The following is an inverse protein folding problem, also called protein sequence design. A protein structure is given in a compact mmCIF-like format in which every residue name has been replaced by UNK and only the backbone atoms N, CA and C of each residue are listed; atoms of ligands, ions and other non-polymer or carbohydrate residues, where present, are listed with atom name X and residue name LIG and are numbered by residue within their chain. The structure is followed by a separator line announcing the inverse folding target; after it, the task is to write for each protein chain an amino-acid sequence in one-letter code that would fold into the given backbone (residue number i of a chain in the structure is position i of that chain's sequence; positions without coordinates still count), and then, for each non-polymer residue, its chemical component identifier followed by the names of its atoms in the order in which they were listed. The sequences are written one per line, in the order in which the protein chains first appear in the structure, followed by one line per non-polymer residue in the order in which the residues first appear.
data_IF_763076177575
#
_entry.id   IF_763076177575
#
_cell.length_a   1.000
_cell.length_b   1.000
_cell.length_c   1.000
_cell.angle_alpha   90.00
_cell.angle_beta   90.00
_cell.angle_gamma   90.00
#
_symmetry.space_group_name_H-M   'P 1'
#
loop_
_entity.id
_entity.type
_entity.pdbx_description
1 polymer ?
#
# COMPACT_ATOMS: atom_id res chain seq x y z
N UNK A 1 -10.65 -1.01 7.36
CA UNK A 1 -9.88 -0.56 6.45
C UNK A 1 -10.27 1.12 5.72
N UNK A 2 -11.37 0.81 4.39
CA UNK A 2 -11.48 2.03 4.18
C UNK A 2 -11.73 3.27 4.95
N UNK A 3 -12.82 2.87 6.30
CA UNK A 3 -12.99 3.91 7.12
C UNK A 3 -12.07 4.28 8.01
N UNK A 4 -11.31 4.02 7.75
CA UNK A 4 -9.64 4.45 8.60
C UNK A 4 -9.02 5.49 8.05
N UNK A 5 -8.97 4.90 6.78
CA UNK A 5 -8.15 5.29 5.55
C UNK A 5 -9.12 7.26 5.31
N UNK A 6 -10.22 6.81 5.44
CA UNK A 6 -11.53 8.08 5.07
C UNK A 6 -11.42 9.04 6.13
N UNK A 7 -11.23 8.26 7.65
CA UNK A 7 -11.35 9.36 8.84
C UNK A 7 -9.78 10.12 8.70
N UNK A 8 -8.47 9.32 8.06
CA UNK A 8 -7.23 10.15 8.42
C UNK A 8 -7.46 10.96 7.05
N UNK A 9 -7.68 10.83 5.51
CA UNK A 9 -7.56 11.54 5.10
C UNK A 9 -8.72 12.74 4.98
N UNK A 10 -9.78 12.66 5.98
CA UNK A 10 -10.52 13.78 6.77
C UNK A 10 -9.72 14.89 7.49
N UNK A 11 -9.00 14.23 8.24
CA UNK A 11 -8.53 15.13 9.08
C UNK A 11 -6.86 15.74 8.73
N UNK A 12 -6.21 14.91 7.74
CA UNK A 12 -5.54 15.82 7.02
C UNK A 12 -5.77 17.03 6.18
N UNK A 13 -7.13 16.86 5.73
CA UNK A 13 -8.12 17.85 5.07
C UNK A 13 -8.23 19.45 6.18
N UNK A 14 -8.40 18.65 7.22
CA UNK A 14 -9.04 19.86 8.11
C UNK A 14 -7.65 20.51 8.59
N UNK A 15 -6.30 19.75 8.77
CA UNK A 15 -4.78 20.39 9.24
C UNK A 15 -4.64 20.99 7.81
N UNK A 16 -5.19 20.90 6.40
CA UNK A 16 -4.64 22.01 5.88
C UNK A 16 -5.45 22.97 4.99
N UNK A 17 -6.66 23.29 5.77
CA UNK A 17 -7.40 24.69 5.37
C UNK A 17 -7.54 25.43 6.63
N UNK A 18 -6.84 26.71 6.40
CA UNK A 18 -7.15 27.77 7.78
C UNK A 18 -8.20 27.67 7.36
N UNK A 19 -9.03 28.77 8.52
CA UNK A 19 -9.82 29.57 8.98
C UNK A 19 -9.94 30.26 8.41
N UNK A 20 -10.32 30.56 7.28
CA UNK A 20 -10.27 32.07 6.21
C UNK A 20 -12.32 32.39 5.71
N UNK A 21 -12.06 33.77 6.35
CA UNK A 21 -13.08 34.32 6.51
C UNK A 21 -14.23 34.20 5.36
N UNK A 22 -15.10 33.90 5.68
CA UNK A 22 -16.94 34.55 5.13
C UNK A 22 -17.00 34.62 4.07
N UNK A 23 -18.13 34.16 3.58
CA UNK A 23 -19.04 34.94 2.23
C UNK A 23 -18.53 34.12 0.93
N UNK A 24 -17.39 32.80 0.77
CA UNK A 24 -17.69 31.99 -0.09
C UNK A 24 -18.79 31.35 -0.38
N UNK A 25 -19.35 30.95 -1.55
CA UNK A 25 -20.54 30.09 -1.57
C UNK A 25 -19.91 28.71 -1.80
N UNK A 26 -21.34 28.20 -0.40
CA UNK A 26 -21.02 26.79 0.31
C UNK A 26 -20.71 25.85 -0.89
N UNK A 27 -20.98 26.13 -2.25
CA UNK A 27 -21.06 25.09 -3.22
C UNK A 27 -19.29 25.29 -3.46
N UNK A 28 -18.62 26.23 -3.56
CA UNK A 28 -17.18 26.79 -3.95
C UNK A 28 -16.25 25.41 -2.70
N UNK A 29 -16.87 25.95 -1.60
CA UNK A 29 -16.23 25.11 -0.45
C UNK A 29 -16.21 23.80 -0.23
N UNK A 30 -17.36 23.37 -0.82
CA UNK A 30 -17.76 21.70 -0.63
C UNK A 30 -16.63 21.11 -1.87
N UNK A 31 -17.21 22.08 -2.79
CA UNK A 31 -16.22 21.56 -4.22
C UNK A 31 -14.12 21.86 -4.00
N UNK A 32 -13.81 22.54 -3.00
CA UNK A 32 -12.66 22.81 -2.46
C UNK A 32 -11.87 21.26 -1.79
N UNK A 33 -12.87 21.64 -0.92
CA UNK A 33 -12.59 19.97 0.04
C UNK A 33 -13.36 18.62 -0.43
N UNK A 34 -13.86 18.70 -1.20
CA UNK A 34 -13.56 17.64 -2.20
C UNK A 34 -12.64 17.11 -2.76
N UNK A 35 -11.91 18.11 -3.74
CA UNK A 35 -10.52 18.30 -4.11
C UNK A 35 -9.40 18.46 -3.42
N UNK A 36 -9.25 18.89 -1.68
CA UNK A 36 -8.41 18.72 -1.25
C UNK A 36 -8.41 17.04 -0.59
N UNK A 37 -9.71 16.25 -0.46
CA UNK A 37 -9.80 14.97 -0.05
C UNK A 37 -9.13 13.98 -0.84
N UNK A 38 -9.45 14.29 -2.07
CA UNK A 38 -9.18 13.57 -3.60
C UNK A 38 -7.67 13.51 -3.98
N UNK A 39 -6.64 14.59 -3.40
CA UNK A 39 -5.23 14.91 -3.79
C UNK A 39 -4.57 14.28 -2.36
N UNK A 40 -5.39 14.14 -0.93
CA UNK A 40 -4.72 13.42 0.28
C UNK A 40 -5.01 11.76 -0.37
N UNK A 41 -5.99 11.19 -0.97
CA UNK A 41 -6.30 9.75 -0.58
C UNK A 41 -5.38 9.17 -2.18
N UNK A 42 -4.76 10.25 -2.98
CA UNK A 42 -4.26 9.95 -4.15
C UNK A 42 -2.74 10.32 -3.54
N UNK A 43 -2.31 10.60 -2.58
CA UNK A 43 -0.96 11.03 -1.87
C UNK A 43 -0.94 9.11 -0.51
N UNK A 44 -1.91 9.42 -0.58
CA UNK A 44 -1.81 7.81 0.32
C UNK A 44 -1.96 6.59 -0.45
N UNK A 45 -2.19 6.49 -1.08
CA UNK A 45 -2.29 5.93 -2.03
C UNK A 45 -0.82 5.35 -2.92
N UNK A 46 0.14 6.85 -3.26
CA UNK A 46 1.54 6.51 -3.36
C UNK A 46 2.24 5.88 -2.25
N UNK A 47 2.01 6.05 -1.49
CA UNK A 47 2.66 6.01 0.11
C UNK A 47 2.37 4.64 0.39
N UNK A 48 1.34 4.33 0.37
CA UNK A 48 1.23 2.44 0.75
C UNK A 48 2.32 1.96 -0.57
N UNK A 49 2.00 2.60 -2.03
CA UNK A 49 2.36 1.36 -2.92
C UNK A 49 4.46 1.65 -2.34
N UNK A 50 4.93 2.36 -1.96
CA UNK A 50 6.05 2.07 -1.96
C UNK A 50 6.49 1.46 -0.40
N UNK A 51 5.48 1.43 0.39
CA UNK A 51 5.79 1.02 2.04
C UNK A 51 5.52 -0.86 1.38
N UNK A 52 4.32 -0.92 0.67
CA UNK A 52 4.01 -2.61 -0.12
C UNK A 52 5.71 -3.14 -0.94
N UNK A 53 6.85 -2.17 -1.66
CA UNK A 53 7.91 -2.35 -2.41
C UNK A 53 8.47 -2.66 -0.90
N UNK A 54 8.87 -1.70 0.02
CA UNK A 54 9.82 -1.87 1.51
C UNK A 54 9.24 -3.61 2.15
N UNK A 55 7.94 -3.62 2.35
CA UNK A 55 8.15 -4.92 2.69
C UNK A 55 7.78 -6.04 2.13
N UNK A 56 7.62 -6.21 0.94
CA UNK A 56 8.08 -6.96 -0.17
C UNK A 56 10.09 -7.24 -0.25
N UNK A 57 10.27 -6.12 -0.04
CA UNK A 57 12.06 -6.41 -0.02
C UNK A 57 12.61 -7.09 1.88
N UNK A 58 11.67 -6.35 2.59
CA UNK A 58 11.93 -7.26 3.90
C UNK A 58 11.48 -8.55 3.96
N UNK A 59 10.32 -8.79 3.16
CA UNK A 59 9.83 -10.41 2.92
C UNK A 59 10.86 -11.08 2.35
N UNK A 60 11.11 -10.66 1.47
CA UNK A 60 12.81 -11.73 0.78
C UNK A 60 14.16 -11.69 1.78
N UNK A 61 14.66 -10.10 1.87
CA UNK A 61 15.43 -10.34 3.21
C UNK A 61 15.55 -11.31 4.25
N UNK A 62 14.38 -11.73 4.55
CA UNK A 62 13.81 -12.90 5.75
C UNK A 62 13.70 -14.43 5.31
N UNK A 63 13.93 -14.39 3.77
CA UNK A 63 13.35 -15.19 2.76
C UNK A 63 12.43 -15.67 2.45
N UNK A 64 11.63 -15.11 1.99
CA UNK A 64 10.48 -15.05 1.42
C UNK A 64 10.79 -15.43 -0.04
N UNK A 65 9.54 -16.02 -0.38
CA UNK A 65 9.94 -16.80 -2.06
C UNK A 65 8.69 -16.17 -2.50
N UNK A 66 8.34 -15.77 -4.36
CA UNK A 66 7.66 -15.06 -4.59
C UNK A 66 6.56 -15.66 -4.71
N UNK A 67 6.23 -16.74 -3.94
CA UNK A 67 4.41 -17.74 -3.60
C UNK A 67 3.99 -16.94 -2.33
N UNK A 68 5.37 -16.98 -1.15
CA UNK A 68 4.89 -16.31 -0.39
C UNK A 68 4.36 -14.93 -0.39
N UNK A 69 5.23 -14.09 -1.28
CA UNK A 69 4.56 -12.20 -1.31
C UNK A 69 3.70 -12.85 -1.83
N UNK A 70 3.64 -13.24 -3.06
CA UNK A 70 2.03 -13.28 -3.69
C UNK A 70 0.80 -13.54 -3.09
N UNK A 71 1.40 -14.79 -2.29
CA UNK A 71 0.18 -15.49 -0.93
C UNK A 71 -0.11 -13.78 -0.63
N UNK A 72 0.73 -13.54 0.27
CA UNK A 72 0.38 -12.11 1.27
C UNK A 72 -0.39 -11.02 0.44
N UNK A 73 -0.21 -10.92 -0.86
CA UNK A 73 -0.94 -10.15 -1.64
C UNK A 73 -1.99 -9.99 -2.57
N UNK A 74 -2.31 -11.48 -2.28
CA UNK A 74 -3.71 -12.34 -2.94
C UNK A 74 -3.39 -12.14 -4.01
N UNK A 75 -2.18 -12.45 -4.89
CA UNK A 75 -1.76 -12.47 -6.14
C UNK A 75 -1.22 -13.88 -6.89
N UNK A 76 -1.09 -14.29 -7.46
CA UNK A 76 -0.20 -15.44 -8.22
C UNK A 76 1.19 -15.22 -7.86
N UNK A 77 2.54 -16.18 -8.07
CA UNK A 77 3.61 -15.76 -7.63
C UNK A 77 4.23 -15.15 -9.25
N UNK A 78 3.68 -15.78 -10.54
CA UNK A 78 4.20 -14.92 -11.51
C UNK A 78 3.43 -13.54 -11.29
N UNK A 79 2.33 -13.02 -10.70
CA UNK A 79 1.96 -11.82 -10.40
C UNK A 79 3.22 -11.04 -9.26
N UNK A 80 3.80 -11.89 -8.79
CA UNK A 80 4.59 -10.90 -7.59
C UNK A 80 5.71 -10.95 -8.40
N UNK A 81 6.56 -11.50 -9.13
CA UNK A 81 7.36 -11.69 -9.97
C UNK A 81 7.72 -10.73 -11.09
N UNK A 82 6.55 -10.69 -11.65
CA UNK A 82 5.89 -9.32 -12.55
C UNK A 82 6.60 -7.71 -11.85
N UNK A 83 5.88 -7.88 -10.57
CA UNK A 83 5.37 -6.34 -9.47
C UNK A 83 6.68 -6.06 -9.23
N UNK A 84 7.84 -6.89 -8.25
CA UNK A 84 8.53 -6.98 -7.87
C UNK A 84 9.95 -7.85 -8.85
N UNK A 85 10.63 -7.68 -10.44
CA UNK A 85 11.10 -8.40 -10.83
C UNK A 85 12.45 -7.88 -10.18
N UNK A 86 13.68 -9.24 -10.08
CA UNK A 86 14.68 -9.56 -9.26
C UNK A 86 14.06 -9.47 -7.90
N UNK A 87 13.55 -9.36 -7.61
CA UNK A 87 13.31 -9.43 -5.71
C UNK A 87 14.24 -10.40 -4.95
N UNK A 88 14.48 -11.56 -6.01
CA UNK A 88 14.81 -13.05 -4.81
C UNK A 88 16.35 -13.07 -5.75
N UNK A 89 17.36 -12.99 -5.49
CA UNK A 89 18.48 -13.31 -5.95
C UNK A 89 18.85 -14.36 -5.51
N UNK A 90 20.09 -15.37 -5.82
CA UNK A 90 20.77 -16.32 -5.36
C UNK A 90 21.40 -16.32 -3.89
N UNK A 91 21.68 -15.15 -3.50
CA UNK A 91 21.99 -14.13 -2.19
C UNK A 91 20.45 -14.29 -0.92
N UNK A 92 19.80 -14.69 -1.56
CA UNK A 92 18.51 -14.68 -0.57
C UNK A 92 18.18 -15.91 0.56
N UNK A 93 18.47 -15.56 1.87
CA UNK A 93 18.32 -16.84 2.14
C UNK A 93 16.97 -17.82 1.63
N UNK A 94 17.38 -19.05 0.90
CA UNK A 94 15.86 -19.62 0.69
C UNK A 94 15.49 -20.67 2.00
N UNK A 95 14.39 -20.35 2.79
CA UNK A 95 14.28 -21.38 3.94
C UNK A 95 14.00 -22.20 3.21
N UNK A 96 14.60 -23.61 3.76
CA UNK A 96 14.85 -24.68 2.96
C UNK A 96 13.29 -25.45 3.24
N UNK A 97 12.44 -25.60 1.90
CA UNK A 97 11.08 -25.86 2.03
C UNK A 97 11.63 -27.54 2.18
N UNK A 98 11.36 -27.91 3.66
CA UNK A 98 11.15 -29.30 3.65
C UNK A 98 9.85 -30.14 3.21
N UNK A 99 10.20 -31.03 2.19
CA UNK A 99 8.62 -31.52 1.39
C UNK A 99 8.35 -32.14 2.45
N UNK A 100 7.15 -32.00 2.91
CA UNK A 100 6.07 -32.99 3.58
C UNK A 100 5.99 -34.65 2.86
N UNK A 101 6.39 -35.38 3.67
CA UNK A 101 6.50 -36.95 3.25
C UNK A 101 4.63 -36.86 2.80
N UNK A 102 4.81 -37.25 1.66
CA UNK A 102 3.31 -37.84 1.19
C UNK A 102 2.84 -39.05 1.68
N UNK A 103 2.11 -39.68 2.71
CA UNK A 103 1.68 -40.76 2.73
C UNK A 103 1.09 -41.04 1.82
N UNK A 104 1.66 -42.51 2.12
CA UNK A 104 1.00 -43.97 0.68
C UNK A 104 -0.54 -44.25 1.56
#
# INVERSE_FOLDING_TARGET
MTQVVDELARRLVADTVPPSAEHRDRADQARRQALLRLRVLAGVKEAVRHLEDQAAHAAAAGGAGYPEIGQAMSMSRQGARRRWPGLITNSTPHPTHRPTPRST
#
